data_IF_716667086955
#
_entry.id   IF_716667086955
#
_cell.length_a   1.000
_cell.length_b   1.000
_cell.length_c   1.000
_cell.angle_alpha   90.00
_cell.angle_beta   90.00
_cell.angle_gamma   90.00
#
_symmetry.space_group_name_H-M   'P 1'
#
loop_
_entity.id
_entity.type
_entity.pdbx_description
1 polymer ?
#
# COMPACT_ATOMS: atom_id res chain seq x y z
N UNK A 1 29.37 56.81 1.78
CA UNK A 1 28.74 55.85 1.49
C UNK A 1 28.87 55.04 2.56
N UNK A 2 27.50 55.01 3.46
CA UNK A 2 27.65 54.06 4.56
C UNK A 2 27.33 52.75 4.48
N UNK A 3 27.83 51.95 4.76
CA UNK A 3 28.02 50.37 5.03
C UNK A 3 26.86 50.31 6.07
N UNK A 4 25.82 49.29 5.39
CA UNK A 4 24.52 48.92 6.67
C UNK A 4 25.68 47.55 6.84
N UNK A 5 25.52 47.27 8.09
CA UNK A 5 25.54 45.69 8.91
C UNK A 5 24.53 44.33 7.96
N UNK A 6 24.87 43.51 7.85
CA UNK A 6 23.71 42.22 7.49
C UNK A 6 22.90 42.01 8.38
N UNK A 7 21.90 41.15 7.28
CA UNK A 7 20.72 40.38 7.93
C UNK A 7 21.21 39.44 8.61
N UNK A 8 20.91 38.90 9.57
CA UNK A 8 21.24 38.10 10.66
C UNK A 8 20.13 36.71 10.07
N UNK A 9 20.91 36.42 9.68
CA UNK A 9 20.07 34.44 9.22
C UNK A 9 19.66 33.96 10.60
N UNK A 10 18.81 34.04 11.28
CA UNK A 10 17.71 33.12 11.98
C UNK A 10 18.34 31.94 12.00
N UNK A 11 19.08 31.33 12.67
CA UNK A 11 19.51 29.54 12.39
C UNK A 11 17.75 29.30 12.87
N UNK A 12 17.16 28.18 12.08
CA UNK A 12 15.93 27.82 12.39
C UNK A 12 15.90 27.21 13.61
N UNK A 13 14.96 27.54 14.78
CA UNK A 13 14.65 26.77 15.69
C UNK A 13 14.94 25.52 16.34
N UNK A 14 15.83 24.89 17.14
CA UNK A 14 15.75 23.54 17.46
C UNK A 14 14.59 23.08 18.00
N UNK A 15 13.47 23.42 18.02
CA UNK A 15 12.00 22.98 18.68
C UNK A 15 12.18 21.43 18.39
N UNK A 16 12.41 20.72 20.03
CA UNK A 16 12.46 18.83 19.07
C UNK A 16 11.30 18.82 19.33
N UNK A 17 10.74 17.85 18.78
CA UNK A 17 9.79 16.97 18.12
C UNK A 17 8.93 16.77 19.85
N UNK A 18 7.64 17.33 19.53
CA UNK A 18 6.59 16.40 20.69
C UNK A 18 7.00 15.17 21.16
N UNK A 19 7.15 14.33 20.46
CA UNK A 19 7.26 12.85 20.44
C UNK A 19 8.83 12.50 21.04
N UNK A 20 9.77 13.55 21.35
CA UNK A 20 11.05 13.73 21.84
C UNK A 20 10.82 12.71 22.94
N UNK A 21 11.40 11.66 23.04
CA UNK A 21 11.87 11.00 24.27
C UNK A 21 10.40 9.99 24.85
N UNK A 22 9.25 10.15 23.86
CA UNK A 22 8.13 9.22 24.18
C UNK A 22 8.57 7.46 23.52
N UNK A 23 7.91 6.73 24.33
CA UNK A 23 7.78 5.68 24.24
C UNK A 23 6.90 4.97 23.37
N UNK A 24 6.96 4.75 22.08
CA UNK A 24 5.78 4.14 21.52
C UNK A 24 5.50 2.76 20.20
N UNK A 25 4.60 1.49 21.19
CA UNK A 25 4.76 0.46 20.72
C UNK A 25 3.47 0.44 19.53
N UNK A 26 4.39 -0.28 18.72
CA UNK A 26 3.51 -0.56 17.56
C UNK A 26 3.46 -2.32 17.91
N UNK A 27 1.73 -3.02 17.34
CA UNK A 27 1.89 -4.28 17.50
C UNK A 27 1.06 -5.30 16.41
N UNK A 28 2.01 -6.08 15.80
CA UNK A 28 1.92 -6.50 14.52
C UNK A 28 2.17 -8.19 14.49
N UNK A 29 1.60 -9.28 13.93
CA UNK A 29 1.45 -10.60 13.99
C UNK A 29 3.14 -10.78 13.87
N UNK A 30 3.45 -10.19 12.08
CA UNK A 30 4.92 -10.51 11.50
C UNK A 30 5.25 -9.40 10.55
N UNK A 31 6.82 -9.61 10.64
CA UNK A 31 7.21 -8.64 9.59
C UNK A 31 7.79 -9.18 8.46
N UNK A 32 7.12 -9.73 7.64
CA UNK A 32 7.39 -9.92 6.82
C UNK A 32 7.66 -9.34 5.47
N UNK A 33 6.72 -8.89 4.17
CA UNK A 33 6.67 -8.22 2.95
C UNK A 33 5.31 -7.92 2.76
N UNK A 34 4.30 -7.38 3.47
CA UNK A 34 3.47 -7.36 3.04
C UNK A 34 3.27 -5.56 3.62
N UNK A 35 1.76 -4.77 3.00
CA UNK A 35 2.27 -3.53 3.31
C UNK A 35 2.09 -3.00 4.29
N UNK A 36 1.23 -4.37 5.94
CA UNK A 36 1.18 -3.27 6.79
C UNK A 36 2.51 -3.28 7.40
N UNK A 37 3.09 -4.72 7.31
CA UNK A 37 4.38 -4.46 8.21
C UNK A 37 5.35 -3.66 7.28
N UNK A 38 5.18 -3.14 5.84
CA UNK A 38 6.14 -1.93 5.29
C UNK A 38 5.66 -0.22 6.27
N UNK A 39 4.34 -0.46 6.14
CA UNK A 39 4.15 0.37 7.48
C UNK A 39 4.56 0.92 8.35
N UNK A 40 4.84 -0.31 9.55
CA UNK A 40 4.99 -0.39 10.25
C UNK A 40 6.51 0.00 10.91
N UNK A 41 7.21 -0.58 9.95
CA UNK A 41 8.32 -0.33 9.95
C UNK A 41 9.10 0.99 9.36
N UNK A 42 8.19 1.94 8.27
CA UNK A 42 8.41 3.28 7.85
C UNK A 42 7.48 4.14 9.19
N UNK A 43 6.30 4.32 10.15
CA UNK A 43 6.43 4.32 11.13
C UNK A 43 7.38 4.93 12.15
N UNK A 44 8.14 3.52 12.50
CA UNK A 44 8.95 3.65 13.36
C UNK A 44 10.09 4.36 13.33
N UNK A 45 10.27 4.23 11.64
CA UNK A 45 11.25 4.81 11.39
C UNK A 45 11.43 6.76 11.58
N UNK A 46 9.68 7.26 11.22
CA UNK A 46 9.64 8.68 11.52
C UNK A 46 9.56 8.82 12.59
N UNK A 47 9.47 7.99 14.08
CA UNK A 47 9.10 7.95 15.96
C UNK A 47 10.82 7.93 16.19
N UNK A 48 11.94 7.54 15.33
CA UNK A 48 12.81 7.30 15.65
C UNK A 48 13.67 8.99 15.18
N UNK A 49 13.57 9.24 14.11
CA UNK A 49 13.81 10.66 13.65
C UNK A 49 12.90 11.92 14.44
N UNK A 50 11.71 11.55 14.83
CA UNK A 50 11.70 12.41 15.61
C UNK A 50 11.82 12.54 17.25
N UNK A 51 12.90 11.62 17.27
CA UNK A 51 13.46 11.53 18.55
C UNK A 51 12.68 10.54 19.76
N UNK A 52 11.59 9.92 19.52
CA UNK A 52 11.12 8.80 19.84
C UNK A 52 11.62 7.52 20.08
N UNK A 53 11.05 6.60 20.83
CA UNK A 53 11.77 5.15 21.32
C UNK A 53 10.77 4.27 20.39
N UNK A 54 10.86 3.62 19.35
CA UNK A 54 9.99 3.24 18.51
C UNK A 54 10.13 1.34 18.90
N UNK A 55 9.48 1.09 19.44
CA UNK A 55 8.98 -0.41 19.93
C UNK A 55 8.14 -1.13 18.68
N UNK A 56 8.90 -2.27 18.71
CA UNK A 56 7.43 -3.46 17.53
C UNK A 56 7.69 -4.83 17.76
N UNK A 57 6.15 -4.88 18.02
CA UNK A 57 6.08 -6.27 19.02
C UNK A 57 5.42 -6.65 17.76
N UNK A 58 6.47 -8.29 17.71
CA UNK A 58 5.96 -8.91 16.72
C UNK A 58 6.21 -10.50 16.67
N UNK A 59 6.10 -11.62 15.85
CA UNK A 59 6.73 -12.84 16.10
C UNK A 59 8.14 -13.14 14.90
N UNK A 60 8.10 -11.16 14.56
CA UNK A 60 9.37 -11.44 13.69
C UNK A 60 9.20 -11.68 11.97
N UNK A 61 10.60 -11.62 11.35
CA UNK A 61 10.09 -11.94 9.88
C UNK A 61 11.41 -11.01 8.92
N UNK A 62 11.10 -10.85 7.90
CA UNK A 62 12.61 -10.24 6.93
C UNK A 62 12.75 -9.04 6.79
N UNK A 63 11.94 -8.32 7.39
CA UNK A 63 11.65 -6.90 8.04
C UNK A 63 12.26 -6.39 9.14
N UNK A 64 12.71 -7.42 9.85
CA UNK A 64 13.41 -6.95 11.40
C UNK A 64 14.89 -6.39 11.12
N UNK A 65 15.50 -6.95 10.49
CA UNK A 65 16.92 -5.91 10.01
C UNK A 65 16.57 -4.70 9.85
N UNK A 66 15.58 -4.41 8.78
CA UNK A 66 15.77 -3.20 8.13
C UNK A 66 15.19 -2.71 9.38
N UNK A 67 14.07 -2.85 10.17
CA UNK A 67 13.98 -1.99 11.33
C UNK A 67 14.70 -1.64 12.30
N UNK A 68 15.73 -2.64 12.68
CA UNK A 68 16.62 -2.46 13.57
C UNK A 68 17.41 -1.21 12.76
N UNK A 69 17.92 -1.63 11.55
CA UNK A 69 18.91 -0.23 10.80
C UNK A 69 18.39 0.83 10.75
N UNK A 70 16.98 0.99 10.64
CA UNK A 70 15.91 2.31 11.10
C UNK A 70 16.03 3.03 12.49
N UNK A 71 16.44 2.36 13.23
CA UNK A 71 16.83 2.81 14.63
C UNK A 71 15.21 1.82 15.24
N UNK A 72 14.43 1.18 14.86
CA UNK A 72 13.75 0.83 15.49
C UNK A 72 13.78 -0.66 16.41
N UNK A 73 13.29 -1.19 17.29
CA UNK A 73 13.49 -1.78 18.48
C UNK A 73 12.23 -2.92 18.68
N UNK A 74 12.93 -3.84 17.77
CA UNK A 74 12.35 -5.17 17.74
C UNK A 74 11.90 -6.01 19.10
N UNK A 75 11.04 -5.92 19.59
CA UNK A 75 10.50 -6.85 20.85
C UNK A 75 9.84 -8.35 20.43
N UNK A 76 10.58 -9.66 20.40
CA UNK A 76 9.66 -10.81 20.39
C UNK A 76 8.38 -11.07 21.12
N UNK A 77 7.69 -11.42 20.66
CA UNK A 77 6.11 -11.12 21.26
C UNK A 77 5.39 -11.79 20.27
N UNK A 78 4.48 -13.31 20.90
CA UNK A 78 3.43 -13.89 19.91
C UNK A 78 2.48 -13.24 19.60
N UNK A 79 2.38 -12.60 18.47
CA UNK A 79 1.69 -10.93 18.37
C UNK A 79 0.20 -11.84 17.18
N UNK A 80 0.54 -13.08 16.42
CA UNK A 80 0.11 -13.82 15.66
C UNK A 80 -0.94 -14.83 16.24
N UNK A 81 -1.07 -15.15 17.62
CA UNK A 81 -1.90 -15.77 17.97
C UNK A 81 -3.26 -15.78 18.39
N UNK A 82 -4.23 -16.92 17.72
CA UNK A 82 -5.60 -16.35 17.44
C UNK A 82 -6.39 -17.23 18.51
N UNK A 83 -5.44 -18.33 19.28
CA UNK A 83 -5.99 -19.06 20.21
C UNK A 83 -6.37 -18.40 21.98
N UNK A 84 -7.54 -18.24 22.26
CA UNK A 84 -8.14 -16.94 23.27
C UNK A 84 -7.27 -17.77 24.56
N UNK A 85 -6.96 -18.45 24.88
CA UNK A 85 -6.09 -18.99 26.11
C UNK A 85 -4.31 -18.33 25.86
N UNK A 86 -3.88 -18.59 24.55
CA UNK A 86 -2.83 -17.68 24.53
C UNK A 86 -3.16 -16.22 24.56
N UNK A 87 -3.90 -15.89 24.08
CA UNK A 87 -4.50 -14.35 24.08
C UNK A 87 -4.80 -13.88 25.05
N UNK A 88 -5.21 -14.49 26.07
CA UNK A 88 -5.17 -14.42 27.49
C UNK A 88 -4.10 -14.00 28.71
N UNK A 89 -2.97 -15.00 28.09
CA UNK A 89 -1.59 -14.97 28.80
C UNK A 89 -1.08 -14.02 28.11
N UNK A 90 -1.08 -13.15 26.49
CA UNK A 90 -0.19 -12.76 25.74
C UNK A 90 -0.73 -11.09 26.27
N UNK A 91 -2.03 -10.97 27.13
CA UNK A 91 -2.50 -9.70 28.02
C UNK A 91 -1.71 -9.78 28.75
N UNK A 92 -1.02 -10.37 30.12
CA UNK A 92 -0.32 -10.09 31.07
C UNK A 92 0.78 -10.19 30.43
N UNK A 93 1.48 -10.67 29.05
CA UNK A 93 2.78 -10.70 29.12
C UNK A 93 2.99 -8.86 28.79
N UNK A 94 2.29 -8.78 27.65
CA UNK A 94 1.90 -7.25 26.88
C UNK A 94 1.95 -5.77 28.15
N UNK A 95 1.32 -6.49 29.02
CA UNK A 95 1.04 -5.15 30.21
C UNK A 95 2.56 -5.20 30.78
N UNK A 96 3.51 -5.89 31.52
CA UNK A 96 4.50 -6.07 31.91
C UNK A 96 6.05 -6.13 30.96
N UNK A 97 5.47 -5.88 29.54
CA UNK A 97 6.37 -5.66 28.71
C UNK A 97 6.35 -3.73 28.60
N UNK A 98 5.07 -3.56 28.52
CA UNK A 98 4.54 -1.66 28.45
C UNK A 98 5.22 -0.96 29.79
N UNK A 99 5.38 -1.61 30.60
CA UNK A 99 5.89 -1.23 31.72
C UNK A 99 7.32 -1.24 32.29
N UNK A 100 8.07 -2.61 31.19
CA UNK A 100 9.37 -2.61 31.63
C UNK A 100 10.09 -1.24 30.92
N UNK A 101 9.46 -1.22 29.56
CA UNK A 101 9.49 -0.55 28.26
C UNK A 101 8.85 0.84 28.39
N UNK A 102 7.95 1.27 29.88
CA UNK A 102 8.03 2.33 29.58
C UNK A 102 7.25 2.91 28.42
N UNK A 103 6.18 2.32 27.92
CA UNK A 103 5.26 2.72 26.98
C UNK A 103 4.08 3.28 27.11
N UNK A 104 4.15 4.67 26.37
CA UNK A 104 3.30 5.95 27.32
C UNK A 104 2.33 5.73 25.76
N UNK A 105 2.03 4.74 24.77
CA UNK A 105 1.34 4.56 23.50
C UNK A 105 1.24 3.11 22.72
N UNK A 106 0.15 2.77 22.42
CA UNK A 106 -0.16 1.44 22.22
C UNK A 106 -0.75 1.37 20.69
N UNK A 107 -0.23 1.09 19.32
CA UNK A 107 -0.95 1.08 18.12
C UNK A 107 -1.02 -0.23 17.26
N UNK A 108 -2.15 -0.99 17.23
CA UNK A 108 -2.12 -1.90 16.84
C UNK A 108 -2.72 -2.45 15.38
N UNK A 109 -1.85 -2.76 14.60
CA UNK A 109 -1.91 -3.00 13.24
C UNK A 109 -2.69 -4.33 12.34
N UNK A 110 -3.22 -5.27 13.30
CA UNK A 110 -3.82 -6.32 13.05
C UNK A 110 -4.86 -6.72 14.30
N UNK A 111 -5.99 -7.62 13.94
CA UNK A 111 -6.89 -7.73 14.53
C UNK A 111 -6.94 -8.75 15.97
N UNK A 112 -5.95 -10.18 15.82
CA UNK A 112 -4.74 -10.60 16.99
C UNK A 112 -4.52 -10.10 17.59
N UNK A 113 -3.59 -9.38 17.33
CA UNK A 113 -3.28 -8.62 18.55
C UNK A 113 -3.50 -7.09 18.94
N UNK A 114 -4.77 -7.00 18.17
CA UNK A 114 -5.50 -5.50 18.47
C UNK A 114 -6.40 -5.86 20.30
N UNK A 115 -6.76 -7.24 20.23
CA UNK A 115 -7.57 -7.74 21.03
C UNK A 115 -6.38 -7.57 22.21
N UNK A 116 -5.92 -8.38 22.88
CA UNK A 116 -4.44 -8.21 23.35
C UNK A 116 -4.32 -6.69 23.73
N UNK A 117 -3.49 -6.25 23.14
CA UNK A 117 -3.26 -4.57 22.73
C UNK A 117 -4.34 -3.55 23.46
N UNK A 118 -5.87 -4.48 23.43
CA UNK A 118 -6.88 -3.10 24.09
C UNK A 118 -6.73 -3.81 25.03
N UNK A 119 -6.87 -4.54 25.61
CA UNK A 119 -7.21 -5.20 27.00
C UNK A 119 -5.66 -4.38 27.87
N UNK A 120 -4.69 -4.50 27.40
CA UNK A 120 -3.30 -3.75 27.57
C UNK A 120 -3.84 -2.46 28.07
N UNK A 121 -3.97 -2.14 26.94
CA UNK A 121 -4.01 -0.45 27.22
C UNK A 121 -5.27 0.16 27.83
N UNK A 122 -6.06 -0.48 28.35
CA UNK A 122 -7.44 0.08 29.03
C UNK A 122 -6.95 -0.31 30.40
N UNK A 123 -6.43 -1.68 30.63
CA UNK A 123 -6.13 -2.16 32.12
C UNK A 123 -4.70 -0.83 32.75
N UNK A 124 -3.37 -0.49 31.37
CA UNK A 124 -2.47 0.41 31.92
C UNK A 124 -2.79 1.74 31.67
N UNK A 125 -4.08 2.37 31.34
CA UNK A 125 -4.94 3.76 30.88
C UNK A 125 -4.30 3.84 30.15
N UNK A 126 -3.24 3.55 28.97
CA UNK A 126 -2.70 3.68 27.53
C UNK A 126 -3.15 4.03 26.78
N UNK A 127 -3.12 5.77 25.87
CA UNK A 127 -3.81 5.71 24.53
C UNK A 127 -3.80 4.17 23.50
N UNK A 128 -4.78 4.18 22.38
CA UNK A 128 -4.49 2.80 21.88
C UNK A 128 -5.08 3.28 20.55
N UNK A 129 -4.48 2.72 19.61
CA UNK A 129 -4.41 3.27 18.44
C UNK A 129 -4.82 2.38 17.42
N UNK A 130 -5.61 2.30 16.24
CA UNK A 130 -5.38 1.20 15.58
C UNK A 130 -5.56 1.60 13.92
N UNK A 131 -5.05 0.52 13.00
CA UNK A 131 -5.14 1.26 11.33
C UNK A 131 -5.53 -0.10 10.94
N UNK A 132 -6.74 0.63 10.45
CA UNK A 132 -7.25 -0.56 9.41
C UNK A 132 -6.70 -0.61 8.02
N UNK A 133 -5.89 -1.56 7.46
CA UNK A 133 -5.41 -2.13 6.24
C UNK A 133 -6.02 -2.79 5.05
N UNK A 134 -7.60 -2.78 5.27
CA UNK A 134 -8.29 -3.45 4.41
C UNK A 134 -9.76 -3.56 5.00
N UNK A 135 -10.41 -4.07 4.21
CA UNK A 135 -12.02 -4.70 4.05
C UNK A 135 -12.24 -5.90 4.55
N UNK A 136 -12.58 -6.25 6.12
CA UNK A 136 -12.74 -7.26 6.37
C UNK A 136 -13.83 -8.14 6.12
N UNK A 137 -14.28 -9.26 5.70
CA UNK A 137 -15.29 -9.91 5.63
C UNK A 137 -15.65 -9.90 7.06
N UNK A 138 -17.11 -10.00 7.16
CA UNK A 138 -18.13 -9.40 8.24
C UNK A 138 -19.17 -11.28 8.07
N UNK A 139 -19.31 -11.97 7.52
CA UNK A 139 -20.23 -12.71 6.79
C UNK A 139 -21.12 -13.64 8.03
N UNK A 140 -20.57 -13.01 9.63
CA UNK A 140 -21.45 -13.88 10.87
C UNK A 140 -21.16 -12.77 11.93
N UNK A 141 -21.96 -13.08 12.47
CA UNK A 141 -21.94 -12.26 14.07
C UNK A 141 -20.96 -11.92 14.69
N UNK A 142 -20.35 -13.57 14.86
CA UNK A 142 -19.30 -13.64 15.43
C UNK A 142 -18.12 -12.77 15.06
N UNK A 143 -18.08 -12.94 13.64
CA UNK A 143 -16.37 -12.27 12.77
C UNK A 143 -16.96 -10.77 13.06
N UNK A 144 -18.28 -10.31 12.65
CA UNK A 144 -18.28 -9.11 12.89
C UNK A 144 -17.60 -8.61 14.02
N UNK A 145 -18.05 -8.95 15.45
CA UNK A 145 -17.30 -8.91 16.69
C UNK A 145 -16.46 -8.87 17.03
N UNK A 146 -15.31 -10.06 16.32
CA UNK A 146 -13.88 -10.21 16.44
C UNK A 146 -13.03 -8.99 15.31
N UNK A 147 -13.85 -8.71 14.38
CA UNK A 147 -13.42 -7.41 13.92
C UNK A 147 -13.36 -6.44 14.32
N UNK A 148 -14.29 -5.93 14.87
CA UNK A 148 -14.65 -4.67 15.51
C UNK A 148 -14.10 -4.02 16.50
N UNK A 149 -12.58 -4.92 17.03
CA UNK A 149 -11.71 -4.49 17.81
C UNK A 149 -10.63 -3.29 17.01
N UNK A 150 -10.84 -3.38 15.59
CA UNK A 150 -10.02 -2.22 15.38
C UNK A 150 -10.74 -0.86 15.19
N UNK A 151 -11.93 -1.45 15.18
CA UNK A 151 -12.89 -0.17 15.37
C UNK A 151 -12.72 0.67 17.01
N UNK A 152 -12.04 0.00 17.95
CA UNK A 152 -12.64 0.40 19.78
C UNK A 152 -10.86 1.10 19.77
N UNK A 153 -10.48 1.79 19.08
CA UNK A 153 -9.06 2.47 19.59
C UNK A 153 -9.62 3.81 19.76
N UNK A 154 -9.23 4.65 20.70
CA UNK A 154 -8.81 6.04 20.86
C UNK A 154 -9.27 6.77 19.46
N UNK A 155 -8.02 6.28 18.58
CA UNK A 155 -8.47 6.76 17.31
C UNK A 155 -8.46 5.98 16.77
N UNK A 156 -8.85 5.41 15.31
CA UNK A 156 -8.70 4.69 14.68
C UNK A 156 -8.48 5.02 13.41
N UNK A 157 -7.19 5.10 12.68
CA UNK A 157 -6.56 5.20 11.04
C UNK A 157 -7.08 4.44 10.34
N UNK A 158 -7.92 4.80 9.20
CA UNK A 158 -8.22 4.81 7.90
C UNK A 158 -7.26 5.61 6.88
N UNK A 159 -6.68 4.04 5.99
CA UNK A 159 -5.42 4.56 4.76
C UNK A 159 -6.13 4.87 3.66
N UNK A 160 -7.29 4.70 3.77
CA UNK A 160 -8.15 5.90 2.50
C UNK A 160 -9.57 6.20 2.96
N UNK A 161 -10.32 7.29 2.38
CA UNK A 161 -11.93 8.01 2.71
C UNK A 161 -12.88 6.49 2.31
N UNK A 162 -12.27 5.77 1.17
CA UNK A 162 -13.22 4.26 1.06
C UNK A 162 -13.10 3.31 2.14
N UNK A 163 -12.09 3.02 2.80
CA UNK A 163 -12.02 2.57 4.19
C UNK A 163 -12.52 3.01 5.35
N UNK A 164 -12.49 4.42 5.36
CA UNK A 164 -13.25 5.32 6.44
C UNK A 164 -14.68 4.91 6.28
N UNK A 165 -15.30 5.44 5.27
CA UNK A 165 -16.53 4.86 4.80
C UNK A 165 -16.87 3.24 5.31
N UNK A 166 -16.17 2.51 4.74
CA UNK A 166 -16.42 0.91 5.37
C UNK A 166 -16.62 0.96 7.06
N UNK A 167 -15.72 1.75 7.61
CA UNK A 167 -15.34 1.37 8.79
C UNK A 167 -16.50 1.84 9.73
N UNK A 168 -16.86 3.18 9.07
CA UNK A 168 -18.45 4.06 9.71
C UNK A 168 -19.72 3.23 9.25
N UNK A 169 -19.65 2.28 8.09
CA UNK A 169 -21.10 2.28 7.83
C UNK A 169 -21.37 0.65 8.62
N UNK A 170 -19.92 -0.41 9.37
CA UNK A 170 -20.26 -1.32 10.00
C UNK A 170 -19.76 -0.72 11.86
N UNK A 171 -19.17 -0.08 11.74
CA UNK A 171 -18.99 0.06 13.49
C UNK A 171 -19.20 2.05 13.46
N UNK A 172 -20.80 2.36 13.58
CA UNK A 172 -21.07 3.57 13.27
C UNK A 172 -20.45 4.59 14.77
N UNK A 173 -20.20 3.85 16.00
CA UNK A 173 -19.57 4.11 17.17
C UNK A 173 -18.12 4.36 17.35
N UNK A 174 -17.20 4.56 15.75
CA UNK A 174 -16.14 4.97 15.41
C UNK A 174 -16.12 5.92 14.87
N UNK A 175 -17.17 7.04 14.37
CA UNK A 175 -17.51 8.25 14.06
C UNK A 175 -16.42 9.38 13.97
N UNK A 176 -16.52 9.52 15.59
CA UNK A 176 -15.85 10.77 16.09
C UNK A 176 -14.24 10.43 15.90
N UNK A 177 -13.54 9.06 15.97
CA UNK A 177 -12.76 8.46 16.01
C UNK A 177 -11.70 7.72 15.02
N UNK A 178 -12.72 7.98 13.81
CA UNK A 178 -11.68 7.71 12.54
C UNK A 178 -11.07 9.39 11.63
N UNK A 179 -10.00 8.70 11.62
CA UNK A 179 -8.63 9.49 10.80
C UNK A 179 -8.19 8.96 9.90
N UNK A 180 -8.70 9.40 8.07
CA UNK A 180 -8.02 9.43 7.19
C UNK A 180 -6.38 9.62 7.13
N UNK A 181 -5.89 8.22 7.09
CA UNK A 181 -4.42 9.01 6.88
C UNK A 181 -4.01 8.00 5.74
N UNK A 182 -3.53 8.69 4.48
CA UNK A 182 -3.40 7.86 3.40
C UNK A 182 -2.60 7.40 3.21
N UNK A 183 -2.31 6.16 3.14
CA UNK A 183 -1.07 5.13 2.61
C UNK A 183 -0.08 5.84 1.94
N UNK A 184 0.98 6.06 2.14
CA UNK A 184 2.60 6.32 1.92
C UNK A 184 3.39 5.92 0.91
N UNK A 185 3.78 6.22 -0.20
CA UNK A 185 4.64 5.43 -1.03
C UNK A 185 5.87 6.11 -1.01
N UNK A 186 6.88 5.40 -1.43
CA UNK A 186 8.45 6.00 -1.16
C UNK A 186 9.02 6.20 -2.91
N UNK A 187 8.52 7.64 -2.83
CA UNK A 187 8.54 8.38 -4.12
C UNK A 187 10.37 8.52 -4.76
N UNK A 188 10.93 8.26 -3.83
CA UNK A 188 12.44 8.01 -4.20
C UNK A 188 13.09 6.89 -4.77
N UNK A 189 12.30 5.98 -4.29
CA UNK A 189 12.67 4.85 -4.88
C UNK A 189 11.64 4.42 -5.94
N UNK A 190 10.12 5.33 -6.51
CA UNK A 190 9.84 4.77 -7.36
C UNK A 190 9.94 6.46 -8.49
N UNK A 191 11.51 6.52 -8.73
CA UNK A 191 11.63 7.92 -9.32
C UNK A 191 11.79 7.09 -10.55
N UNK A 192 11.53 7.64 -11.74
CA UNK A 192 12.11 7.25 -13.29
C UNK A 192 13.75 7.25 -13.15
N UNK A 193 14.17 8.70 -12.75
CA UNK A 193 15.64 8.71 -12.61
C UNK A 193 16.43 7.90 -11.40
N UNK A 194 15.92 7.08 -10.82
CA UNK A 194 16.64 6.18 -9.84
C UNK A 194 16.74 4.53 -10.30
N UNK A 195 16.23 4.90 -11.69
CA UNK A 195 16.08 3.32 -12.58
C UNK A 195 16.87 3.71 -13.53
N UNK A 196 18.39 2.52 -13.81
CA UNK A 196 19.09 2.96 -15.22
C UNK A 196 17.91 2.24 -16.32
N UNK A 197 18.88 2.18 -17.40
CA UNK A 197 18.36 1.83 -18.49
C UNK A 197 18.63 0.05 -18.77
N UNK A 198 20.02 -0.43 -18.33
CA UNK A 198 20.33 -1.44 -17.79
C UNK A 198 19.79 -2.20 -17.41
N UNK A 199 18.92 -1.75 -15.96
CA UNK A 199 18.39 -2.33 -15.30
C UNK A 199 16.40 -3.04 -15.96
N UNK A 200 15.74 -2.03 -16.67
CA UNK A 200 15.22 -2.16 -17.62
C UNK A 200 15.64 -2.61 -18.44
N UNK A 201 16.11 -2.86 -19.33
CA UNK A 201 16.73 -4.28 -20.28
C UNK A 201 17.08 -5.32 -19.64
N UNK A 202 17.53 -5.71 -18.52
CA UNK A 202 18.20 -6.98 -18.13
C UNK A 202 16.38 -7.81 -17.64
N UNK A 203 15.30 -7.01 -17.25
CA UNK A 203 14.29 -7.31 -16.98
C UNK A 203 13.57 -7.65 -17.93
N UNK A 204 13.37 -6.58 -19.25
CA UNK A 204 12.61 -7.09 -20.22
C UNK A 204 12.94 -8.44 -20.85
N UNK A 205 14.64 -8.70 -20.83
CA UNK A 205 15.28 -9.92 -21.22
C UNK A 205 14.97 -11.18 -20.23
N UNK A 206 14.68 -10.75 -19.33
CA UNK A 206 14.45 -12.10 -18.61
C UNK A 206 13.19 -12.50 -18.76
N UNK A 207 11.89 -11.58 -19.02
CA UNK A 207 10.94 -12.20 -19.32
C UNK A 207 10.49 -12.41 -20.77
N UNK A 208 11.51 -12.28 -21.71
CA UNK A 208 11.92 -12.79 -23.05
C UNK A 208 10.64 -11.67 -23.83
N UNK A 209 10.44 -10.35 -23.66
CA UNK A 209 10.12 -9.44 -24.03
C UNK A 209 11.05 -8.95 -25.15
N UNK A 210 10.49 -9.16 -26.10
CA UNK A 210 11.59 -8.38 -27.73
C UNK A 210 11.42 -6.86 -27.70
N UNK A 211 12.38 -6.40 -28.16
CA UNK A 211 12.54 -4.99 -28.00
C UNK A 211 11.48 -4.23 -28.26
N UNK A 212 11.35 -4.50 -29.40
CA UNK A 212 9.52 -3.54 -29.99
C UNK A 212 8.28 -3.83 -29.60
N UNK A 213 8.44 -4.80 -28.55
CA UNK A 213 6.89 -5.24 -28.10
C UNK A 213 6.59 -4.02 -26.85
N UNK A 214 5.86 -3.65 -27.05
CA UNK A 214 5.05 -2.84 -25.91
C UNK A 214 4.41 -4.18 -24.52
N UNK A 215 4.57 -3.14 -23.16
CA UNK A 215 4.20 -4.67 -22.26
C UNK A 215 3.35 -3.60 -21.77
N UNK A 216 2.41 -4.94 -21.06
CA UNK A 216 0.45 -4.04 -20.18
C UNK A 216 1.43 -4.78 -19.17
N UNK A 217 2.03 -4.72 -18.00
CA UNK A 217 2.30 -5.16 -16.75
C UNK A 217 0.99 -5.13 -15.53
N UNK A 218 0.41 -6.32 -14.98
CA UNK A 218 -0.46 -6.34 -13.84
C UNK A 218 0.22 -6.94 -12.58
N UNK A 219 1.00 -6.34 -12.13
CA UNK A 219 1.86 -6.22 -10.88
C UNK A 219 0.61 -6.85 -9.79
N UNK A 220 0.98 -7.61 -8.86
CA UNK A 220 0.06 -8.56 -8.16
C UNK A 220 0.37 -10.25 -7.81
N UNK A 221 0.03 -10.66 -5.98
CA UNK A 221 -0.33 -11.97 -5.68
C UNK A 221 -1.06 -12.65 -7.40
N UNK A 222 -0.66 -13.46 -7.48
CA UNK A 222 -1.52 -14.40 -7.94
C UNK A 222 -2.90 -15.17 -7.44
N UNK A 223 -4.02 -14.61 -6.89
CA UNK A 223 -5.20 -14.99 -6.50
C UNK A 223 -6.38 -14.43 -7.77
N UNK A 224 -7.60 -15.01 -7.30
CA UNK A 224 -8.46 -14.76 -7.68
C UNK A 224 -9.14 -13.12 -8.25
N UNK A 225 -9.21 -12.20 -7.43
CA UNK A 225 -9.64 -11.09 -7.39
C UNK A 225 -9.24 -9.87 -7.90
N UNK A 226 -7.48 -10.23 -8.14
CA UNK A 226 -6.66 -9.10 -9.08
C UNK A 226 -6.57 -9.45 -10.22
N UNK A 227 -7.81 -9.48 -10.85
CA UNK A 227 -7.95 -9.66 -11.97
C UNK A 227 -7.18 -9.99 -13.08
N UNK A 228 -6.18 -11.47 -12.87
CA UNK A 228 -5.07 -12.11 -13.79
C UNK A 228 -6.21 -12.57 -14.96
N UNK A 229 -7.27 -13.23 -15.05
CA UNK A 229 -8.51 -13.68 -15.58
C UNK A 229 -8.70 -12.10 -16.92
N UNK A 230 -9.25 -11.20 -15.95
CA UNK A 230 -9.85 -10.27 -17.01
C UNK A 230 -8.80 -9.70 -17.66
N UNK A 231 -7.31 -9.77 -17.52
CA UNK A 231 -6.49 -9.40 -18.48
C UNK A 231 -6.40 -10.08 -19.48
N UNK A 232 -6.06 -11.43 -19.09
CA UNK A 232 -6.16 -13.04 -20.10
C UNK A 232 -7.18 -12.61 -20.85
N UNK A 233 -8.65 -12.02 -20.99
CA UNK A 233 -9.81 -12.29 -21.54
C UNK A 233 -9.60 -10.83 -22.23
N UNK A 234 -8.90 -9.66 -21.97
CA UNK A 234 -8.90 -8.21 -22.86
C UNK A 234 -7.46 -8.42 -23.75
N UNK A 235 -6.26 -9.43 -23.40
CA UNK A 235 -5.28 -9.91 -24.37
C UNK A 235 -6.05 -10.59 -25.13
N UNK A 236 -7.17 -11.59 -25.42
CA UNK A 236 -7.46 -12.24 -25.78
C UNK A 236 -8.22 -11.22 -27.67
N UNK A 237 -9.29 -10.20 -26.90
CA UNK A 237 -9.82 -9.40 -27.62
C UNK A 237 -8.58 -8.45 -28.44
N UNK A 238 -7.82 -8.02 -27.59
CA UNK A 238 -7.15 -7.03 -28.10
C UNK A 238 -6.52 -7.80 -29.32
N UNK A 239 -5.89 -9.17 -29.15
CA UNK A 239 -4.96 -9.68 -30.13
C UNK A 239 -6.04 -10.08 -31.41
N UNK A 240 -7.42 -10.19 -31.20
CA UNK A 240 -8.67 -10.86 -32.49
C UNK A 240 -8.92 -9.53 -32.95
N UNK A 241 -8.37 -8.08 -32.23
CA UNK A 241 -8.53 -6.79 -32.78
C UNK A 241 -7.53 -6.40 -33.53
N UNK A 242 -6.27 -7.45 -33.76
CA UNK A 242 -5.19 -7.21 -34.71
C UNK A 242 -3.88 -6.52 -33.80
N UNK A 243 -4.18 -6.35 -32.89
CA UNK A 243 -2.94 -6.04 -31.83
C UNK A 243 -1.67 -7.55 -31.88
N UNK A 244 -0.33 -7.32 -32.53
CA UNK A 244 0.53 -8.04 -32.38
C UNK A 244 1.34 -7.70 -31.33
N UNK A 245 1.73 -6.40 -30.72
CA UNK A 245 3.06 -6.32 -30.65
C UNK A 245 2.98 -5.65 -28.97
N UNK A 246 2.18 -6.14 -28.65
CA UNK A 246 1.55 -6.46 -27.28
C UNK A 246 2.07 -7.40 -26.42
N UNK A 247 3.12 -7.45 -25.31
CA UNK A 247 3.24 -8.42 -24.38
C UNK A 247 2.71 -7.93 -22.89
N UNK A 248 1.74 -9.18 -22.12
CA UNK A 248 0.90 -9.21 -21.22
C UNK A 248 1.95 -9.88 -19.95
N UNK A 249 2.04 -9.24 -19.02
CA UNK A 249 3.39 -9.36 -18.37
C UNK A 249 2.27 -9.37 -16.41
N UNK A 250 2.14 -10.77 -16.21
CA UNK A 250 1.64 -11.20 -14.98
C UNK A 250 2.93 -11.59 -13.99
N UNK A 251 2.94 -10.14 -13.26
CA UNK A 251 4.40 -10.34 -12.26
C UNK A 251 3.75 -10.59 -11.03
N UNK A 252 4.07 -11.57 -10.48
CA UNK A 252 3.51 -11.99 -8.63
C UNK A 252 3.66 -13.39 -8.68
N UNK A 253 3.56 -13.59 -7.27
CA UNK A 253 4.08 -14.55 -6.74
C UNK A 253 2.35 -15.48 -6.40
N UNK A 254 2.51 -16.74 -6.24
CA UNK A 254 1.16 -17.47 -6.18
C UNK A 254 1.13 -17.86 -5.01
N UNK A 255 1.95 -18.20 -4.14
CA UNK A 255 2.10 -18.06 -2.59
C UNK A 255 1.17 -19.64 -1.85
N UNK A 256 1.82 -20.51 -2.59
CA UNK A 256 0.97 -21.92 -2.81
C UNK A 256 -0.46 -21.99 -3.72
N UNK A 257 -0.89 -21.36 -4.30
CA UNK A 257 -2.33 -21.26 -5.02
C UNK A 257 -1.86 -21.53 -6.07
N UNK A 258 -0.96 -22.95 -6.60
CA UNK A 258 -1.22 -24.09 -7.46
C UNK A 258 -1.98 -24.29 -8.41
N UNK A 259 -3.21 -24.29 -7.85
CA UNK A 259 -4.42 -24.46 -8.54
C UNK A 259 -4.86 -23.43 -9.37
N UNK A 260 -4.64 -22.22 -8.89
CA UNK A 260 -5.47 -20.87 -9.38
C UNK A 260 -3.84 -20.63 -10.69
N UNK A 261 -2.83 -21.30 -10.47
CA UNK A 261 -1.76 -21.16 -11.05
C UNK A 261 -2.07 -21.66 -12.79
N UNK A 262 -2.69 -23.43 -12.31
CA UNK A 262 -3.09 -24.08 -13.95
C UNK A 262 -3.67 -23.80 -14.34
N UNK A 263 -5.17 -23.13 -13.63
CA UNK A 263 -5.93 -22.22 -14.03
C UNK A 263 -5.93 -21.27 -15.00
N UNK A 264 -4.86 -20.33 -14.31
CA UNK A 264 -4.29 -19.31 -15.75
C UNK A 264 -3.22 -20.25 -17.01
N UNK A 265 -2.59 -20.86 -16.40
CA UNK A 265 -2.47 -21.71 -17.56
C UNK A 265 -3.12 -22.16 -18.82
N UNK A 266 -4.28 -22.46 -18.03
CA UNK A 266 -5.10 -23.60 -19.27
C UNK A 266 -6.07 -22.18 -19.44
N UNK A 267 -6.09 -20.76 -19.30
CA UNK A 267 -6.91 -20.27 -20.10
C UNK A 267 -6.29 -19.30 -21.27
N UNK A 268 -4.74 -19.11 -20.79
CA UNK A 268 -4.11 -18.88 -21.89
C UNK A 268 -3.59 -19.62 -22.92
N UNK A 269 -3.26 -20.75 -22.27
CA UNK A 269 -3.55 -22.15 -23.89
C UNK A 269 -4.85 -22.08 -24.56
N UNK A 270 -5.89 -22.03 -24.29
CA UNK A 270 -7.32 -22.03 -24.72
C UNK A 270 -7.76 -20.83 -25.07
N UNK A 271 -6.63 -19.78 -24.90
CA UNK A 271 -7.21 -18.69 -25.83
C UNK A 271 -6.04 -17.90 -26.95
N UNK A 272 -5.08 -18.93 -26.95
CA UNK A 272 -3.80 -18.88 -28.02
C UNK A 272 -3.12 -17.60 -27.80
N UNK A 273 -2.53 -17.71 -26.87
CA UNK A 273 -1.85 -16.45 -25.95
C UNK A 273 -0.91 -16.96 -25.39
N UNK A 274 0.46 -18.29 -25.87
CA UNK A 274 1.16 -18.83 -24.91
C UNK A 274 2.14 -17.52 -26.02
N UNK A 275 3.15 -17.75 -24.93
CA UNK A 275 4.31 -16.74 -25.51
C UNK A 275 3.85 -15.19 -25.37
N UNK A 276 2.74 -14.89 -25.71
CA UNK A 276 2.26 -13.06 -26.02
C UNK A 276 1.21 -12.59 -24.21
N UNK A 277 0.93 -14.08 -23.52
CA UNK A 277 0.32 -13.71 -22.10
C UNK A 277 1.87 -14.59 -21.26
N UNK A 278 2.30 -13.95 -20.00
CA UNK A 278 3.44 -14.53 -19.88
C UNK A 278 3.78 -14.12 -18.10
N UNK A 279 3.62 -15.29 -16.95
CA UNK A 279 3.44 -15.08 -15.73
C UNK A 279 5.30 -15.19 -15.41
N UNK A 280 5.62 -14.38 -15.07
CA UNK A 280 7.05 -14.32 -14.73
C UNK A 280 7.54 -14.01 -12.75
N UNK A 281 6.53 -14.89 -12.14
CA UNK A 281 7.05 -15.10 -11.06
C UNK A 281 6.98 -13.73 -10.29
N UNK A 282 7.59 -13.71 -8.74
CA UNK A 282 7.57 -12.61 -8.31
C UNK A 282 9.28 -12.03 -8.67
N UNK A 283 8.66 -10.45 -8.41
CA UNK A 283 9.42 -9.23 -9.56
C UNK A 283 9.92 -8.30 -8.42
N UNK A 284 11.47 -8.87 -7.76
CA UNK A 284 11.70 -8.10 -7.34
C UNK A 284 12.33 -5.70 -7.26
N UNK A 285 12.52 -5.93 -8.41
CA UNK A 285 12.58 -5.00 -9.05
C UNK A 285 11.50 -4.04 -9.82
N UNK A 286 10.47 -3.75 -8.77
CA UNK A 286 8.75 -3.29 -9.50
C UNK A 286 9.33 -2.03 -9.90
N UNK A 287 10.18 -0.88 -9.39
CA UNK A 287 10.43 0.62 -9.78
C UNK A 287 10.36 0.24 -11.56
N UNK A 288 11.53 -0.82 -12.10
CA UNK A 288 12.23 -0.85 -12.93
C UNK A 288 10.97 -1.85 -14.31
N UNK A 289 10.16 -2.85 -13.25
CA UNK A 289 9.27 -3.25 -14.19
C UNK A 289 8.42 -2.10 -14.61
N UNK A 290 7.48 -1.10 -13.90
CA UNK A 290 6.57 -0.28 -14.02
C UNK A 290 7.22 0.74 -14.97
N UNK A 291 8.39 0.95 -15.05
CA UNK A 291 9.32 1.81 -15.97
C UNK A 291 9.85 0.87 -17.38
N UNK A 292 9.61 -0.30 -17.31
CA UNK A 292 9.82 -0.98 -18.67
C UNK A 292 8.07 -1.46 -19.19
N UNK A 293 7.07 -0.63 -18.40
CA UNK A 293 6.03 -0.88 -19.16
C UNK A 293 5.26 0.24 -20.06
N UNK A 294 4.63 -0.14 -20.71
CA UNK A 294 3.54 0.76 -21.48
C UNK A 294 2.21 1.03 -21.00
N UNK A 295 1.88 0.28 -20.28
CA UNK A 295 0.35 0.34 -19.47
C UNK A 295 0.59 -0.40 -17.84
N UNK A 296 0.44 -0.27 -16.92
CA UNK A 296 0.05 -0.89 -15.75
C UNK A 296 -1.49 -1.12 -15.68
N UNK A 297 -1.96 -2.41 -15.80
CA UNK A 297 -3.60 -2.74 -15.66
C UNK A 297 -3.53 -3.07 -14.06
N UNK A 298 -4.64 -2.51 -13.54
CA UNK A 298 -5.32 -2.98 -12.00
C UNK A 298 -6.81 -3.40 -12.46
N UNK A 299 -6.73 -4.50 -12.65
CA UNK A 299 -8.67 -5.00 -13.13
C UNK A 299 -8.76 -5.68 -11.92
N UNK A 300 -8.65 -5.32 -10.66
CA UNK A 300 -9.05 -6.11 -9.68
C UNK A 300 -10.83 -6.30 -9.42
N UNK A 301 -11.21 -7.51 -9.09
CA UNK A 301 -12.42 -7.53 -8.79
C UNK A 301 -13.13 -7.46 -7.38
N UNK A 302 -12.18 -7.45 -6.38
CA UNK A 302 -12.49 -7.09 -5.28
C UNK A 302 -12.33 -5.45 -5.48
N UNK A 303 -12.84 -5.14 -4.52
CA UNK A 303 -12.55 -3.70 -3.92
C UNK A 303 -10.87 -3.51 -3.20
N UNK A 304 -9.92 -2.87 -3.73
CA UNK A 304 -9.00 -2.26 -2.95
C UNK A 304 -8.69 -1.25 -1.91
N UNK A 305 -8.12 -1.47 -0.70
CA UNK A 305 -8.49 -0.35 0.66
C UNK A 305 -7.59 0.56 0.23
N UNK A 306 -6.86 1.14 -0.73
CA UNK A 306 -5.45 1.76 -1.55
C UNK A 306 -5.76 1.95 -2.95
N UNK A 307 -5.41 0.77 -3.16
CA UNK A 307 -4.48 0.45 -4.93
C UNK A 307 -3.09 1.46 -5.17
N UNK A 308 -2.18 0.42 -3.97
CA UNK A 308 -0.64 1.10 -4.10
C UNK A 308 -0.15 0.89 -5.66
N UNK A 309 -0.29 -0.43 -6.25
CA UNK A 309 0.36 -0.21 -7.40
C UNK A 309 -0.08 0.59 -8.71
N UNK A 310 -0.99 1.32 -8.53
CA UNK A 310 -1.42 2.49 -9.15
C UNK A 310 -0.90 3.82 -9.07
N UNK A 311 -0.52 4.21 -7.13
CA UNK A 311 0.27 5.30 -7.25
C UNK A 311 1.84 5.02 -7.32
N UNK A 312 2.27 3.56 -7.02
CA UNK A 312 3.44 3.76 -7.47
C UNK A 312 3.61 3.77 -8.97
N UNK A 313 3.01 3.33 -9.83
CA UNK A 313 2.62 3.01 -11.65
C UNK A 313 2.19 5.04 -11.76
N UNK A 314 1.83 5.35 -11.06
CA UNK A 314 1.90 6.99 -11.28
C UNK A 314 2.99 8.00 -11.02
N UNK A 315 3.46 7.57 -10.09
CA UNK A 315 5.08 7.65 -9.74
C UNK A 315 5.95 7.71 -10.50
N UNK A 316 6.27 6.32 -11.37
CA UNK A 316 6.93 6.22 -12.51
C UNK A 316 6.93 7.08 -13.62
N UNK A 317 5.12 7.91 -13.83
CA UNK A 317 4.86 8.14 -15.39
C UNK A 317 4.21 7.29 -16.33
N UNK A 318 3.83 5.83 -15.42
CA UNK A 318 3.31 4.85 -16.37
C UNK A 318 2.26 4.95 -16.38
N UNK A 319 1.48 5.03 -17.54
CA UNK A 319 -0.17 5.55 -17.64
C UNK A 319 -0.69 3.74 -16.54
N UNK A 320 -2.28 4.23 -16.39
CA UNK A 320 -2.58 3.15 -15.23
C UNK A 320 -3.67 3.23 -16.03
N UNK A 321 -4.56 1.74 -16.18
CA UNK A 321 -6.08 1.31 -16.29
C UNK A 321 -6.26 0.98 -15.31
N UNK A 322 -7.63 0.65 -13.88
CA UNK A 322 -7.77 0.45 -12.91
C UNK A 322 -9.42 -0.13 -13.37
N UNK A 323 -9.66 -0.79 -12.25
CA UNK A 323 -11.27 -1.14 -11.59
C UNK A 323 -11.40 -0.14 -11.22
N UNK A 324 -12.74 0.74 -11.58
CA UNK A 324 -13.61 1.88 -10.75
C UNK A 324 -14.28 1.06 -9.21
N UNK A 325 -13.62 0.43 -8.30
CA UNK A 325 -13.85 -0.12 -7.16
C UNK A 325 -12.88 0.14 -5.93
N UNK A 326 -13.19 0.18 -5.20
CA UNK A 326 -13.33 0.41 -3.69
C UNK A 326 -12.08 1.58 -3.39
N UNK A 327 -10.69 2.13 -2.67
CA UNK A 327 -10.30 3.03 -3.20
C UNK A 327 -9.42 3.52 -4.16
N UNK A 328 -9.14 2.74 -5.17
CA UNK A 328 -8.92 3.24 -6.44
C UNK A 328 -9.03 4.65 -7.15
N UNK A 329 -10.46 4.31 -7.06
CA UNK A 329 -11.17 5.71 -7.70
C UNK A 329 -10.24 7.23 -6.70
N UNK A 330 -9.53 7.45 -5.62
CA UNK A 330 -8.88 8.03 -4.76
C UNK A 330 -7.62 8.14 -5.23
N UNK A 331 -7.00 7.52 -5.81
CA UNK A 331 -5.73 7.29 -5.93
C UNK A 331 -5.42 7.66 -7.68
N UNK A 332 -6.77 7.19 -8.51
CA UNK A 332 -6.45 7.55 -9.93
C UNK A 332 -7.37 8.42 -10.05
N UNK A 333 -7.54 9.53 -10.91
CA UNK A 333 -8.45 10.49 -11.53
C UNK A 333 -8.95 10.38 -12.53
N UNK A 334 -10.49 10.17 -13.02
CA UNK A 334 -10.60 9.82 -14.22
C UNK A 334 -12.35 10.61 -14.19
N UNK A 335 -12.80 10.74 -15.55
CA UNK A 335 -14.31 11.46 -15.99
C UNK A 335 -14.62 10.10 -15.34
N UNK A 336 -16.27 10.71 -14.82
CA UNK A 336 -16.69 11.98 -14.50
C UNK A 336 -15.78 12.63 -13.39
N UNK A 337 -15.29 12.06 -12.47
CA UNK A 337 -14.50 12.88 -11.29
C UNK A 337 -13.85 14.31 -11.71
N UNK A 338 -13.11 14.14 -12.95
CA UNK A 338 -12.17 15.12 -13.95
C UNK A 338 -12.68 15.32 -15.30
N UNK A 339 -12.27 16.90 -15.80
CA UNK A 339 -12.03 16.37 -16.97
C UNK A 339 -11.17 15.44 -18.10
N UNK A 340 -11.80 15.48 -19.28
CA UNK A 340 -10.66 14.23 -20.01
C UNK A 340 -9.60 14.58 -20.22
N UNK A 341 -8.78 15.97 -19.81
CA UNK A 341 -7.63 16.03 -20.01
C UNK A 341 -7.26 16.40 -18.79
N UNK A 342 -7.71 16.02 -18.02
CA UNK A 342 -7.58 16.08 -16.24
C UNK A 342 -6.71 15.05 -15.76
N UNK A 343 -7.36 13.61 -16.38
CA UNK A 343 -7.16 12.18 -16.00
C UNK A 343 -5.51 12.27 -15.47
N UNK A 344 -5.32 11.27 -14.56
CA UNK A 344 -4.26 10.80 -14.05
C UNK A 344 -4.27 9.12 -14.42
N UNK A 345 -5.41 8.28 -15.24
CA UNK A 345 -5.45 7.48 -15.64
C UNK A 345 -6.72 6.80 -16.17
N UNK A 346 -6.86 5.45 -16.29
CA UNK A 346 -8.46 5.09 -16.93
C UNK A 346 -9.02 4.35 -15.54
N UNK A 347 -10.25 4.47 -15.57
CA UNK A 347 -11.34 3.56 -15.04
C UNK A 347 -12.15 2.56 -15.72
N UNK A 348 -12.14 1.88 -15.28
CA UNK A 348 -13.20 0.90 -16.27
C UNK A 348 -13.96 -0.03 -15.31
N UNK A 349 -14.67 -0.37 -15.56
CA UNK A 349 -16.20 -1.86 -14.94
C UNK A 349 -15.36 -3.06 -14.10
N UNK A 350 -15.40 -3.22 -13.09
CA UNK A 350 -15.02 -4.38 -12.56
C UNK A 350 -15.27 -5.29 -13.50
N UNK A 351 -14.84 -6.79 -13.63
CA UNK A 351 -14.85 -8.16 -14.48
C UNK A 351 -15.16 -7.77 -15.58
N UNK A 352 -15.23 -6.36 -16.62
CA UNK A 352 -15.31 -6.08 -17.92
C UNK A 352 -13.96 -6.54 -18.80
N UNK A 353 -13.25 -7.66 -19.16
CA UNK A 353 -12.85 -7.30 -20.23
C UNK A 353 -12.65 -6.66 -21.19
N UNK A 354 -14.02 -6.21 -21.82
CA UNK A 354 -13.82 -5.39 -22.88
C UNK A 354 -13.40 -3.91 -22.61
N UNK A 355 -14.36 -3.49 -21.58
CA UNK A 355 -13.85 -2.07 -21.19
C UNK A 355 -12.59 -2.20 -20.85
N UNK A 356 -11.48 -3.17 -20.17
CA UNK A 356 -10.57 -3.10 -20.16
C UNK A 356 -9.21 -2.97 -21.37
N UNK A 357 -9.46 -4.02 -22.20
CA UNK A 357 -9.11 -4.06 -23.50
C UNK A 357 -9.10 -2.84 -24.55
N UNK A 358 -10.23 -1.78 -24.12
CA UNK A 358 -10.50 -0.95 -24.91
C UNK A 358 -9.82 0.42 -23.81
N UNK A 359 -9.46 0.33 -23.07
CA UNK A 359 -8.69 1.53 -21.66
C UNK A 359 -7.43 0.96 -22.26
N UNK A 360 -7.20 -0.03 -22.23
CA UNK A 360 -5.77 -0.70 -22.70
C UNK A 360 -5.24 0.17 -23.82
N UNK A 361 -6.04 0.22 -25.28
CA UNK A 361 -5.73 0.71 -26.09
C UNK A 361 -5.33 1.87 -26.15
N UNK A 362 -6.40 2.62 -25.59
CA UNK A 362 -5.63 3.86 -25.69
C UNK A 362 -5.16 4.74 -25.12
N UNK A 363 -4.82 4.05 -23.66
CA UNK A 363 -3.33 3.97 -22.95
C UNK A 363 -2.17 3.49 -24.08
N UNK A 364 -2.33 2.61 -24.54
CA UNK A 364 -1.10 2.57 -25.54
C UNK A 364 -0.81 3.29 -26.52
N UNK A 365 -2.01 3.52 -27.36
CA UNK A 365 -2.04 4.74 -28.54
C UNK A 365 -1.65 6.08 -28.36
N UNK A 366 -1.61 6.77 -26.75
CA UNK A 366 -1.27 7.83 -26.62
C UNK A 366 -0.34 8.51 -27.15
N UNK A 367 -0.14 9.42 -28.23
CA UNK A 367 0.81 10.47 -28.81
C UNK A 367 1.85 10.69 -27.61
N UNK A 368 3.25 10.90 -27.74
CA UNK A 368 4.47 11.00 -26.45
C UNK A 368 4.31 12.31 -26.12
N UNK A 369 3.34 13.17 -26.58
CA UNK A 369 3.39 14.84 -25.86
C UNK A 369 2.04 14.56 -25.07
N UNK A 370 1.38 13.78 -25.55
CA UNK A 370 -0.03 13.45 -24.32
C UNK A 370 0.46 12.34 -23.22
N UNK A 371 1.39 11.27 -23.40
CA UNK A 371 1.55 10.91 -22.70
C UNK A 371 2.78 11.47 -21.61
N UNK A 372 3.49 12.21 -21.83
CA UNK A 372 3.89 13.35 -20.90
C UNK A 372 3.32 14.05 -19.66
N UNK A 373 2.44 14.65 -20.85
CA UNK A 373 1.41 15.55 -19.94
C UNK A 373 0.73 14.53 -18.87
N UNK A 374 0.28 13.40 -19.14
CA UNK A 374 -0.56 12.18 -17.88
C UNK A 374 0.50 12.32 -17.30
N UNK A 375 1.52 11.48 -17.59
CA UNK A 375 2.97 11.23 -16.39
C UNK A 375 3.38 12.19 -15.46
N UNK A 376 3.07 13.52 -15.97
CA UNK A 376 3.52 14.99 -15.12
C UNK A 376 2.41 14.96 -14.29
N UNK A 377 1.40 15.06 -14.87
CA UNK A 377 -0.25 15.33 -13.99
C UNK A 377 -0.67 13.83 -12.65
N UNK A 378 0.20 12.39 -13.37
CA UNK A 378 -0.35 11.70 -12.78
C UNK A 378 0.92 12.01 -11.09
N UNK A 379 2.23 12.03 -11.77
CA UNK A 379 3.45 12.32 -10.78
C UNK A 379 2.95 13.32 -9.88
N UNK A 380 2.57 14.98 -10.02
CA UNK A 380 2.02 15.81 -9.35
C UNK A 380 0.95 14.99 -8.31
N UNK A 381 -0.23 14.31 -8.40
CA UNK A 381 -1.00 14.09 -8.23
C UNK A 381 -0.55 13.04 -6.98
N UNK A 382 0.09 12.14 -6.95
CA UNK A 382 0.40 11.25 -6.23
C UNK A 382 1.33 11.35 -5.31
N UNK A 383 2.79 12.48 -5.51
CA UNK A 383 3.37 13.14 -4.58
C UNK A 383 2.56 14.11 -3.87
N UNK A 384 1.57 14.45 -3.68
CA UNK A 384 0.89 15.76 -3.21
C UNK A 384 -0.10 14.62 -2.03
N UNK A 385 -0.35 13.89 -2.69
CA UNK A 385 -1.57 13.31 -1.63
C UNK A 385 -1.21 12.15 -0.62
N UNK A 386 -0.31 11.05 -1.47
CA UNK A 386 0.46 10.00 -1.22
C UNK A 386 1.92 9.64 -0.58
N UNK A 387 2.75 10.76 -0.59
CA UNK A 387 3.76 10.72 -0.03
C UNK A 387 4.24 10.01 1.24
N UNK A 388 5.37 9.56 1.65
CA UNK A 388 5.70 8.62 2.54
C UNK A 388 5.78 9.65 3.86
N UNK A 389 6.42 10.53 3.65
CA UNK A 389 6.58 11.85 4.91
C UNK A 389 5.07 12.30 5.34
N UNK A 390 3.98 12.30 4.06
CA UNK A 390 2.63 12.56 4.52
C UNK A 390 2.23 11.82 5.29
N UNK A 391 2.08 10.46 5.05
CA UNK A 391 1.96 9.10 6.11
C UNK A 391 2.01 9.19 7.38
N UNK A 392 3.75 9.71 7.45
CA UNK A 392 4.28 9.41 8.37
C UNK A 392 3.68 10.73 9.82
N UNK A 393 3.97 12.21 8.99
CA UNK A 393 3.91 12.79 9.96
C UNK A 393 2.15 12.91 10.38
N UNK A 394 1.47 12.60 9.18
CA UNK A 394 -0.32 12.43 10.37
C UNK A 394 -0.34 11.60 11.08
N UNK A 395 0.53 10.83 10.98
CA UNK A 395 0.51 9.53 11.62
C UNK A 395 1.51 9.88 13.35
N UNK A 396 2.43 10.80 12.95
CA UNK A 396 2.45 11.04 14.50
C UNK A 396 1.75 12.19 14.73
N UNK A 397 1.68 13.05 14.29
CA UNK A 397 0.20 14.21 14.91
C UNK A 397 -0.88 13.30 15.20
N UNK A 398 -1.49 12.15 15.09
CA UNK A 398 -2.35 11.65 15.45
C UNK A 398 -1.43 11.47 17.18
N UNK A 399 -0.13 10.94 17.41
CA UNK A 399 0.24 10.26 18.55
C UNK A 399 0.50 11.08 19.43
N UNK A 400 0.78 12.50 19.19
CA UNK A 400 0.73 14.09 19.75
C UNK A 400 -0.33 14.52 20.44
N UNK A 401 -1.56 14.00 19.28
CA UNK A 401 -2.90 14.69 19.71
C UNK A 401 -3.40 13.61 21.09
N UNK A 402 -2.69 13.03 21.35
CA UNK A 402 -3.04 11.38 22.11
C UNK A 402 -2.58 11.80 23.74
N UNK A 403 -0.87 12.27 23.15
CA UNK A 403 -0.04 12.09 24.46
C UNK A 403 -0.20 13.45 25.21
N UNK A 404 -0.48 14.63 24.41
CA UNK A 404 -0.36 15.69 24.81
C UNK A 404 -2.30 16.40 25.85
N UNK A 405 -2.30 15.35 25.62
CA UNK A 405 -3.80 15.18 26.84
C UNK A 405 -3.99 15.56 28.37
#
# INVERSE_FOLDING_TARGET
>A
MSFKPGAHLSLPSTETHPLAGRTILQIIPELEAGGAERTAVDIARGLTDAGARALVATEGGRLVAELQAKGGVWLPFPAASKNPIAMALNVRKLVMLCREEEVELIHARSRAPAWVALAAARFLKLPFVTTYHGSYNSRSAVKTLYNSVMARGDVVIANSAYTAGLILAKHPMARDKVRVVNRGTNFAAFAPAAVSAERVQALRKAWGVEPHQRIVLLPGRLTGWKGQRVLIEAARLMRDAGDADTAFILAGDAQGRDGYVKELDGLIAKAGLEGRVKRVGHCSDMPAAMLSAAVVAVPSTDPEAFGRVAVEAQAMGTPVVVSDLGAVPETVLAPPQVGPGERTGWHVPPDDAAALAAGLREALDLRPSAREALARRARIHVERHFSLEAMVAETLDVYCALLGR
#
